data_IF_474347926989
#
_entry.id   IF_474347926989
#
_cell.length_a   1.000
_cell.length_b   1.000
_cell.length_c   1.000
_cell.angle_alpha   90.00
_cell.angle_beta   90.00
_cell.angle_gamma   90.00
#
_symmetry.space_group_name_H-M   'P 1'
#
loop_
_entity.id
_entity.type
_entity.pdbx_description
1 polymer ?
#
# COMPACT_ATOMS: atom_id res chain seq x y z
N UNK A 1 -5.52 -7.26 -25.11
CA UNK A 1 -5.07 -6.02 -25.30
C UNK A 1 -5.59 -4.74 -25.48
N UNK A 2 -5.24 -3.67 -24.59
CA UNK A 2 -6.05 -2.34 -24.67
C UNK A 2 -5.98 -2.00 -26.32
N UNK A 3 -7.19 -1.11 -26.77
CA UNK A 3 -6.99 -0.33 -27.85
C UNK A 3 -5.77 0.97 -27.71
N UNK A 4 -5.64 1.31 -26.92
CA UNK A 4 -4.20 1.97 -26.95
C UNK A 4 -3.01 1.26 -27.23
N UNK A 5 -3.03 -0.18 -26.93
CA UNK A 5 -1.71 -0.95 -26.75
C UNK A 5 -1.67 -0.64 -28.26
N UNK A 6 -2.91 -1.25 -29.06
CA UNK A 6 -3.07 -1.89 -30.51
C UNK A 6 -2.26 -0.07 -31.07
N UNK A 7 -2.99 0.71 -30.79
CA UNK A 7 -2.35 1.69 -31.60
C UNK A 7 -0.56 2.40 -31.00
N UNK A 8 -0.31 1.94 -30.25
CA UNK A 8 1.17 1.78 -30.05
C UNK A 8 1.84 1.23 -31.04
N UNK A 9 1.56 -0.14 -31.14
CA UNK A 9 2.02 -1.23 -32.39
C UNK A 9 1.74 -1.25 -33.61
N UNK A 10 0.62 -0.43 -33.83
CA UNK A 10 0.89 0.14 -35.23
C UNK A 10 0.96 1.21 -35.52
N UNK A 11 1.65 1.98 -34.69
CA UNK A 11 2.54 3.10 -35.01
C UNK A 11 1.68 4.55 -35.22
N UNK A 12 0.43 4.70 -34.25
CA UNK A 12 -0.46 5.78 -34.66
C UNK A 12 0.15 6.14 -33.29
N UNK A 13 0.21 5.90 -32.20
CA UNK A 13 0.83 6.14 -31.11
C UNK A 13 2.33 6.00 -30.56
N UNK A 14 3.05 7.36 -29.98
CA UNK A 14 4.14 6.68 -29.19
C UNK A 14 4.18 5.67 -28.25
N UNK A 15 5.50 5.05 -28.22
CA UNK A 15 5.74 4.06 -27.11
C UNK A 15 5.87 4.75 -26.03
N UNK A 16 4.72 4.40 -24.76
CA UNK A 16 4.85 4.74 -23.50
C UNK A 16 6.64 4.73 -23.07
N UNK A 17 7.63 5.46 -23.00
CA UNK A 17 8.78 5.81 -22.05
C UNK A 17 8.69 4.36 -20.80
N UNK A 18 7.69 4.62 -20.11
CA UNK A 18 7.56 3.83 -18.95
C UNK A 18 7.01 2.40 -18.81
N UNK A 19 6.93 2.02 -20.35
CA UNK A 19 6.78 0.56 -20.12
C UNK A 19 7.22 -0.36 -21.27
N UNK A 20 8.47 0.37 -21.89
CA UNK A 20 9.59 0.11 -23.04
C UNK A 20 10.43 -0.60 -22.00
N UNK A 21 10.64 -1.87 -22.55
CA UNK A 21 11.65 -3.07 -21.57
C UNK A 21 12.88 -2.09 -21.73
N UNK A 22 13.71 -2.28 -20.54
CA UNK A 22 15.14 -1.93 -20.18
C UNK A 22 15.88 -2.61 -19.27
N UNK A 23 16.26 -4.24 -20.71
CA UNK A 23 17.09 -5.34 -19.83
C UNK A 23 18.24 -4.88 -19.45
N UNK A 24 18.76 -3.54 -19.26
CA UNK A 24 20.11 -3.37 -19.67
C UNK A 24 20.40 -2.09 -18.55
N UNK A 25 19.31 -2.26 -17.64
CA UNK A 25 19.38 -1.21 -16.63
C UNK A 25 19.16 -1.56 -15.29
N UNK A 26 20.03 -2.34 -14.75
CA UNK A 26 20.14 -2.65 -13.28
C UNK A 26 20.61 -2.24 -12.05
N UNK A 27 21.21 -1.06 -12.78
CA UNK A 27 21.85 0.06 -11.46
C UNK A 27 20.96 1.65 -11.69
N UNK A 28 20.89 1.70 -10.24
CA UNK A 28 19.99 3.02 -10.22
C UNK A 28 20.64 4.39 -10.35
N UNK A 29 22.14 4.41 -10.24
CA UNK A 29 22.58 5.16 -10.88
C UNK A 29 23.50 4.98 -12.43
N UNK A 30 23.28 5.60 -13.26
CA UNK A 30 23.25 7.24 -13.08
C UNK A 30 21.67 7.74 -12.66
N UNK A 31 21.11 8.50 -12.30
CA UNK A 31 19.43 8.86 -12.53
C UNK A 31 19.07 9.20 -13.70
N UNK A 32 18.25 9.20 -14.74
CA UNK A 32 17.47 9.65 -15.74
C UNK A 32 16.08 10.07 -15.02
N UNK A 33 14.94 8.93 -14.69
CA UNK A 33 14.09 9.71 -13.95
C UNK A 33 14.04 10.43 -12.72
N UNK A 34 14.17 12.21 -12.99
CA UNK A 34 14.48 12.86 -11.75
C UNK A 34 13.54 13.18 -10.88
N UNK A 35 12.22 13.24 -11.03
CA UNK A 35 11.12 13.83 -10.91
C UNK A 35 10.36 12.13 -9.73
N UNK A 36 10.21 11.53 -10.36
CA UNK A 36 10.57 9.55 -9.88
C UNK A 36 11.16 9.41 -8.95
N UNK A 37 12.88 9.99 -9.15
CA UNK A 37 13.83 9.35 -7.91
C UNK A 37 13.53 10.18 -6.74
N UNK A 38 12.69 12.04 -7.12
CA UNK A 38 12.68 12.32 -5.91
C UNK A 38 11.23 12.02 -5.34
N UNK A 39 10.28 11.39 -5.65
CA UNK A 39 8.96 11.09 -5.25
C UNK A 39 9.35 10.03 -4.44
N UNK A 40 10.63 8.98 -4.59
CA UNK A 40 10.86 7.70 -3.79
C UNK A 40 11.95 8.67 -2.90
N UNK A 41 12.64 9.46 -2.45
CA UNK A 41 13.83 10.31 -1.62
C UNK A 41 12.69 10.63 -0.61
N UNK A 42 11.14 11.42 -1.14
CA UNK A 42 10.45 11.84 -0.42
C UNK A 42 9.86 10.66 0.84
N UNK A 43 9.61 9.85 -0.62
CA UNK A 43 8.58 8.68 0.46
C UNK A 43 9.42 7.78 1.51
N UNK A 44 10.99 7.64 1.19
CA UNK A 44 11.70 7.49 2.28
C UNK A 44 11.92 8.17 3.57
N UNK A 45 11.73 9.44 3.09
CA UNK A 45 12.23 10.37 4.83
C UNK A 45 11.16 10.31 5.41
N UNK A 46 9.82 9.72 4.51
CA UNK A 46 8.55 9.46 5.50
C UNK A 46 8.13 8.16 6.23
N UNK A 47 9.40 7.54 6.40
CA UNK A 47 9.36 5.65 6.95
C UNK A 47 9.20 6.13 8.05
N UNK A 48 8.17 5.13 8.83
CA UNK A 48 7.77 5.25 10.15
C UNK A 48 7.49 3.74 10.59
N UNK A 49 7.83 3.12 11.42
CA UNK A 49 7.40 1.58 11.94
C UNK A 49 5.95 1.70 13.19
N UNK A 50 5.71 0.35 13.00
CA UNK A 50 4.43 0.21 13.83
C UNK A 50 4.51 0.50 15.40
N UNK A 51 5.59 0.08 15.68
CA UNK A 51 6.20 0.39 17.20
C UNK A 51 6.15 2.00 17.41
N UNK A 52 5.96 2.67 16.57
CA UNK A 52 5.85 3.83 16.88
C UNK A 52 4.21 4.88 17.03
N UNK A 53 3.77 3.83 17.08
CA UNK A 53 2.33 3.74 17.77
C UNK A 53 2.07 4.01 19.29
N UNK A 54 2.14 5.04 20.10
CA UNK A 54 1.46 4.44 21.42
C UNK A 54 0.13 3.95 21.28
N UNK A 55 -0.24 3.12 22.05
CA UNK A 55 -1.72 2.28 21.93
C UNK A 55 -2.13 2.53 23.49
N UNK A 56 -1.26 2.91 24.68
CA UNK A 56 -1.32 2.45 25.80
C UNK A 56 -2.90 3.35 26.47
N UNK A 57 -3.14 3.98 26.04
CA UNK A 57 -4.67 5.10 26.24
C UNK A 57 -5.95 4.55 25.65
N UNK A 58 -5.53 4.21 24.27
CA UNK A 58 -6.63 3.64 23.53
C UNK A 58 -7.63 2.96 24.30
N UNK A 59 -7.25 2.04 24.43
CA UNK A 59 -8.41 0.59 25.68
C UNK A 59 -9.51 1.44 26.48
N UNK A 60 -9.10 2.75 27.16
CA UNK A 60 -9.93 3.16 27.99
C UNK A 60 -11.03 4.30 27.41
N UNK A 61 -10.16 5.28 26.53
CA UNK A 61 -10.94 5.90 25.80
C UNK A 61 -11.82 5.19 24.82
N UNK A 62 -11.46 4.35 24.01
CA UNK A 62 -12.77 3.16 23.67
C UNK A 62 -13.50 2.94 24.55
N UNK A 63 -13.51 2.15 25.62
CA UNK A 63 -14.41 2.04 26.66
C UNK A 63 -15.68 3.27 26.50
N UNK A 64 -15.41 4.65 26.54
CA UNK A 64 -16.28 5.98 26.76
C UNK A 64 -16.59 5.89 25.00
N UNK A 65 -16.41 5.29 24.22
CA UNK A 65 -17.32 5.46 22.64
C UNK A 65 -18.35 4.78 22.99
N UNK A 66 -19.61 5.84 22.00
CA UNK A 66 -21.29 5.08 21.71
C UNK A 66 -20.88 3.92 20.92
N UNK A 67 -22.47 2.97 21.11
CA UNK A 67 -22.20 2.10 20.27
C UNK A 67 -22.38 2.33 18.86
N UNK A 68 -22.76 3.33 18.54
CA UNK A 68 -22.89 3.81 16.63
C UNK A 68 -21.36 4.12 16.46
N UNK A 69 -20.49 4.88 17.16
CA UNK A 69 -19.01 5.17 17.42
C UNK A 69 -18.19 3.39 17.15
N UNK A 70 -18.31 3.10 17.81
CA UNK A 70 -18.09 1.41 17.95
C UNK A 70 -18.31 1.14 16.54
N UNK A 71 -19.59 0.77 16.28
CA UNK A 71 -19.62 -0.01 15.02
C UNK A 71 -19.03 0.45 13.97
N UNK A 72 -19.14 2.22 13.22
CA UNK A 72 -18.36 2.60 12.90
C UNK A 72 -17.15 2.52 12.50
N UNK A 73 -16.35 2.59 14.05
CA UNK A 73 -14.71 2.68 13.71
C UNK A 73 -14.45 0.91 13.57
N UNK A 74 -15.14 0.16 13.62
CA UNK A 74 -14.98 -1.40 13.51
C UNK A 74 -15.09 -1.50 11.68
N UNK A 75 -16.07 -1.14 11.52
CA UNK A 75 -16.00 -1.19 9.94
C UNK A 75 -14.75 -0.38 9.01
N UNK A 76 -14.64 0.19 9.26
CA UNK A 76 -13.57 1.67 8.82
C UNK A 76 -12.12 0.33 8.80
N UNK A 77 -12.37 0.32 10.30
CA UNK A 77 -11.06 -0.38 10.34
C UNK A 77 -10.58 -2.16 9.51
N UNK A 78 -11.91 -2.63 9.74
CA UNK A 78 -12.20 -3.93 8.93
C UNK A 78 -11.75 -3.57 7.38
N UNK A 79 -12.18 -2.64 7.15
CA UNK A 79 -12.00 -1.98 4.96
C UNK A 79 -10.79 -1.62 4.84
N UNK A 80 -10.01 -1.23 6.26
CA UNK A 80 -8.51 -0.46 5.69
C UNK A 80 -7.51 -1.97 5.63
N UNK A 81 -7.97 -2.99 6.86
CA UNK A 81 -7.46 -3.79 6.58
C UNK A 81 -7.37 -5.09 5.50
N UNK A 82 -8.54 -5.02 5.04
CA UNK A 82 -8.53 -5.90 3.73
C UNK A 82 -7.76 -5.34 2.49
N UNK A 83 -7.91 -3.82 2.29
CA UNK A 83 -7.92 -2.84 1.17
C UNK A 83 -6.35 -2.79 1.39
N UNK A 84 -5.57 -2.74 2.32
CA UNK A 84 -3.52 -2.90 1.93
C UNK A 84 -3.45 -4.07 1.39
N UNK A 85 -4.04 -5.22 1.83
CA UNK A 85 -3.66 -6.89 0.23
C UNK A 85 -4.14 -6.13 -0.72
N UNK A 86 -5.38 -5.70 -0.94
CA UNK A 86 -5.42 -5.42 -2.70
C UNK A 86 -4.64 -4.77 -2.92
N UNK A 87 -4.25 -3.81 -2.72
CA UNK A 87 -3.56 -2.47 -3.15
C UNK A 87 -1.99 -3.42 -3.31
N UNK A 88 -1.48 -4.19 -2.37
CA UNK A 88 -0.12 -4.42 -2.42
C UNK A 88 -0.13 -5.46 -3.96
N UNK A 89 -1.02 -6.29 -3.77
CA UNK A 89 -0.90 -7.60 -4.93
C UNK A 89 -0.99 -6.81 -6.49
N UNK A 90 -1.69 -5.88 -6.27
CA UNK A 90 -1.78 -4.86 -7.38
C UNK A 90 -0.16 -4.19 -8.13
N UNK A 91 0.39 -4.09 -7.11
CA UNK A 91 1.29 -3.45 -6.59
C UNK A 91 2.89 -4.01 -7.28
N UNK A 92 2.46 -5.16 -6.66
CA UNK A 92 4.16 -6.43 -6.98
C UNK A 92 3.54 -7.12 -7.82
N UNK A 93 2.25 -7.98 -8.30
CA UNK A 93 2.12 -8.32 -9.20
C UNK A 93 1.07 -7.85 -11.00
N UNK A 94 1.31 -6.04 -10.90
CA UNK A 94 0.73 -5.53 -12.20
C UNK A 94 1.79 -4.57 -12.28
N UNK A 95 2.07 -3.14 -11.01
CA UNK A 95 2.33 -2.20 -11.27
C UNK A 95 4.34 -2.38 -11.60
N UNK A 96 4.49 -2.90 -10.62
CA UNK A 96 6.19 -2.90 -10.99
C UNK A 96 6.92 -3.97 -11.48
N UNK A 97 5.74 -4.88 -12.02
CA UNK A 97 5.77 -5.82 -13.14
C UNK A 97 5.97 -5.19 -14.67
N UNK A 98 5.38 -4.51 -14.58
CA UNK A 98 4.94 -3.30 -16.07
C UNK A 98 5.38 -2.03 -16.12
N UNK A 99 5.90 -1.42 -15.41
CA UNK A 99 6.72 -0.01 -15.43
C UNK A 99 8.26 -0.57 -15.41
N UNK A 100 8.93 -0.11 -16.24
CA UNK A 100 10.21 -0.46 -16.12
C UNK A 100 11.75 0.57 -16.19
N UNK A 101 10.90 1.74 -15.72
CA UNK A 101 11.59 2.63 -15.14
C UNK A 101 12.26 2.19 -13.29
N UNK A 102 13.13 2.25 -13.45
CA UNK A 102 14.22 1.76 -12.18
C UNK A 102 13.42 2.72 -11.25
N UNK A 103 13.92 4.21 -10.82
CA UNK A 103 13.57 4.79 -10.21
C UNK A 103 11.74 4.73 -9.65
N UNK A 104 11.16 4.55 -10.43
CA UNK A 104 9.57 4.32 -10.48
C UNK A 104 9.32 3.14 -9.48
N UNK A 105 10.01 2.02 -9.95
CA UNK A 105 10.09 0.86 -8.92
C UNK A 105 10.90 0.88 -8.00
N UNK A 106 11.88 1.84 -7.68
CA UNK A 106 12.17 1.86 -5.85
C UNK A 106 10.99 2.70 -5.56
N UNK A 107 10.26 3.53 -5.96
CA UNK A 107 8.71 3.89 -5.30
C UNK A 107 7.95 3.04 -5.06
N UNK A 108 7.67 1.98 -5.69
CA UNK A 108 6.77 1.31 -6.08
C UNK A 108 7.51 0.67 -5.09
N UNK A 109 8.39 -0.56 -4.38
CA UNK A 109 8.88 -1.09 -3.62
C UNK A 109 9.17 -0.73 -2.61
N UNK A 110 8.93 0.82 -1.96
CA UNK A 110 8.82 1.45 -0.82
C UNK A 110 7.52 1.36 -0.58
N UNK A 111 6.72 1.65 -1.58
CA UNK A 111 4.70 1.65 -1.25
C UNK A 111 5.08 0.05 -0.61
N UNK A 112 4.86 -0.89 -1.04
CA UNK A 112 4.62 -2.15 -0.38
C UNK A 112 5.35 -2.07 0.16
N UNK A 113 6.52 -2.08 0.85
CA UNK A 113 7.05 -2.01 2.48
C UNK A 113 5.81 -0.45 3.31
N UNK A 114 5.57 0.01 2.63
CA UNK A 114 4.62 1.29 3.58
C UNK A 114 3.59 0.48 3.80
N UNK A 115 3.08 -0.49 2.60
CA UNK A 115 1.24 -0.74 2.96
C UNK A 115 1.44 -2.33 3.71
N UNK A 116 2.52 -3.14 3.71
CA UNK A 116 2.71 -4.17 5.17
C UNK A 116 2.82 -3.32 6.48
N UNK A 117 3.51 -2.33 6.76
CA UNK A 117 3.36 -1.31 7.83
C UNK A 117 2.26 -1.17 8.09
N UNK A 118 1.47 -0.52 7.62
CA UNK A 118 -0.16 0.19 7.66
C UNK A 118 -1.25 -1.59 7.69
N UNK A 119 -0.66 -2.62 7.00
CA UNK A 119 -1.74 -3.67 7.47
C UNK A 119 -1.40 -4.42 9.34
N UNK A 120 -0.07 -3.88 9.30
CA UNK A 120 0.63 -4.50 11.01
C UNK A 120 -0.45 -3.51 11.76
N UNK A 121 -0.10 -2.22 11.74
CA UNK A 121 -1.21 -1.37 12.11
C UNK A 121 -2.88 -1.31 12.26
N UNK A 122 -2.94 -1.87 11.21
CA UNK A 122 -4.37 -1.89 11.42
C UNK A 122 -4.54 -3.37 11.92
N UNK A 123 -4.52 -4.68 11.96
CA UNK A 123 -4.35 -5.88 12.75
C UNK A 123 -4.23 -5.25 14.35
N UNK A 124 -2.94 -4.68 14.41
CA UNK A 124 -2.75 -4.55 15.99
C UNK A 124 -4.17 -3.43 16.60
N UNK A 125 -4.18 -2.36 15.67
CA UNK A 125 -5.74 -1.56 16.17
C UNK A 125 -7.12 -2.61 16.26
N UNK A 126 -7.22 -3.49 14.93
CA UNK A 126 -8.29 -4.35 15.09
C UNK A 126 -7.94 -5.28 16.51
N UNK A 127 -6.93 -5.88 16.80
CA UNK A 127 -6.78 -7.01 18.20
C UNK A 127 -6.78 -5.97 19.57
N UNK A 128 -6.07 -4.56 19.67
CA UNK A 128 -6.51 -3.45 20.68
C UNK A 128 -8.19 -3.35 21.18
N UNK A 129 -8.85 -2.89 19.68
CA UNK A 129 -10.36 -2.38 19.71
C UNK A 129 -11.18 -3.64 20.07
N UNK A 130 -11.28 -4.22 19.21
CA UNK A 130 -12.44 -5.32 18.57
C UNK A 130 -11.89 -6.93 19.06
N UNK A 131 -10.76 -6.93 19.42
CA UNK A 131 -10.82 -8.75 19.88
C UNK A 131 -10.75 -8.65 21.32
N UNK A 132 -10.03 -7.50 22.04
CA UNK A 132 -10.43 -7.31 23.58
C UNK A 132 -11.36 -8.14 24.20
N UNK A 133 -12.29 -8.40 24.05
CA UNK A 133 -14.04 -8.64 24.40
C UNK A 133 -14.44 -9.81 23.65
N UNK A 134 -13.58 -11.02 23.36
CA UNK A 134 -13.82 -12.27 22.84
C UNK A 134 -14.15 -12.09 21.57
N UNK A 135 -13.87 -13.14 20.71
CA UNK A 135 -14.15 -13.45 19.17
C UNK A 135 -15.83 -13.13 18.62
N UNK A 136 -15.78 -12.13 18.09
CA UNK A 136 -16.56 -11.47 17.37
C UNK A 136 -16.53 -12.04 15.92
N UNK A 137 -17.96 -11.83 15.52
CA UNK A 137 -17.85 -12.58 14.26
C UNK A 137 -17.09 -11.45 12.75
N UNK A 138 -17.05 -10.40 13.10
CA UNK A 138 -15.87 -9.78 12.44
C UNK A 138 -14.72 -10.25 12.12
N UNK A 139 -14.39 -10.54 12.67
CA UNK A 139 -12.86 -11.44 12.64
C UNK A 139 -12.84 -12.39 11.38
N UNK A 140 -13.95 -13.17 10.98
CA UNK A 140 -14.38 -14.06 10.07
C UNK A 140 -14.30 -13.29 8.50
N UNK A 141 -14.32 -11.96 8.73
CA UNK A 141 -14.02 -11.41 7.17
C UNK A 141 -12.56 -10.58 6.98
N UNK A 142 -12.28 -10.37 7.99
CA UNK A 142 -10.31 -10.08 8.19
C UNK A 142 -9.42 -11.19 7.57
N UNK A 143 -9.91 -12.31 7.93
CA UNK A 143 -8.83 -13.61 8.26
C UNK A 143 -9.05 -14.84 6.36
N UNK A 144 -9.50 -14.30 5.69
CA UNK A 144 -9.91 -14.76 4.48
C UNK A 144 -8.92 -14.19 3.48
#
# INVERSE_FOLDING_TARGET
>A
MSEYKRKELSGELQLESFLVENPNRFVLFTIQEHDEGQMYKKAVASFWTAEELDLVHGPKDWANVTDNGHFFIKHVLAFFAESDGIVNENLAMNFSNKVQVPEARCFYGFQITIKNIHSDVNSLLIDTYVNARGRSSTTSAIRR
#
